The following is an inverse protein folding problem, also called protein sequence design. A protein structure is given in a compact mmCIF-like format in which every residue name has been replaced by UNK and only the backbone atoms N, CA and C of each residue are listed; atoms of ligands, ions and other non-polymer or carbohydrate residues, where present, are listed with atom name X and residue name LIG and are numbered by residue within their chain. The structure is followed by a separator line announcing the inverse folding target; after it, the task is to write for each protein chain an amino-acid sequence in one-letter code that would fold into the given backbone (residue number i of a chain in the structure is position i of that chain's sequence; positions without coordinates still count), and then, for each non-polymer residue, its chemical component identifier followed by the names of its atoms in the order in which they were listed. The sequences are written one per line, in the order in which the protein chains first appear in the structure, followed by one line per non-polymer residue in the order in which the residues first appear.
data_IF_121554393461
#
_entry.id   IF_121554393461
#
_cell.length_a   1.000
_cell.length_b   1.000
_cell.length_c   1.000
_cell.angle_alpha   90.00
_cell.angle_beta   90.00
_cell.angle_gamma   90.00
#
_symmetry.space_group_name_H-M   'P 1'
#
loop_
_entity.id
_entity.type
_entity.pdbx_description
1 polymer ?
#
# COMPACT_ATOMS: atom_id res chain seq x y z
N UNK A 1 17.47 -43.40 -17.59
CA UNK A 1 17.97 -42.80 -16.66
C UNK A 1 17.07 -41.61 -16.53
N UNK A 2 15.97 -41.06 -16.16
CA UNK A 2 15.44 -39.87 -15.95
C UNK A 2 15.92 -38.98 -14.96
N UNK A 3 16.46 -37.62 -15.54
CA UNK A 3 17.00 -36.34 -14.99
C UNK A 3 16.28 -35.85 -13.99
N UNK A 4 15.88 -35.70 -13.18
CA UNK A 4 15.63 -35.11 -12.07
C UNK A 4 15.41 -33.45 -11.80
N UNK A 5 14.79 -32.93 -12.61
CA UNK A 5 15.40 -31.55 -12.26
C UNK A 5 15.10 -30.97 -11.11
N UNK A 6 16.14 -30.50 -10.06
CA UNK A 6 15.90 -29.67 -9.35
C UNK A 6 15.68 -28.20 -9.17
N UNK A 7 14.39 -27.63 -9.31
CA UNK A 7 13.58 -26.79 -9.56
C UNK A 7 13.32 -26.31 -8.38
N UNK A 8 13.83 -25.52 -7.50
CA UNK A 8 13.54 -25.09 -6.02
C UNK A 8 12.11 -24.56 -6.33
N UNK A 9 10.92 -25.01 -5.74
CA UNK A 9 9.72 -24.38 -5.88
C UNK A 9 9.54 -23.18 -5.07
N UNK A 10 9.79 -21.74 -5.35
CA UNK A 10 9.22 -20.77 -4.57
C UNK A 10 8.42 -20.83 -3.58
N UNK A 11 8.68 -20.69 -2.53
CA UNK A 11 7.37 -20.77 -1.03
C UNK A 11 7.26 -19.48 -1.67
N UNK A 12 5.60 -19.39 -1.57
CA UNK A 12 4.69 -18.30 -1.78
C UNK A 12 5.27 -18.04 -0.41
N UNK A 13 5.14 -16.70 0.25
CA UNK A 13 4.98 -15.60 1.04
C UNK A 13 3.49 -16.07 1.79
N UNK A 14 3.77 -15.74 3.36
CA UNK A 14 2.48 -15.94 4.18
C UNK A 14 1.45 -15.78 3.38
N UNK A 15 -0.16 -16.25 3.63
CA UNK A 15 -1.25 -15.80 3.07
C UNK A 15 -1.51 -14.23 3.53
N UNK A 16 -2.76 -13.52 2.80
CA UNK A 16 -2.59 -12.36 2.78
C UNK A 16 -3.34 -12.49 4.00
N UNK A 17 -3.14 -11.17 5.17
CA UNK A 17 -3.71 -11.38 6.31
C UNK A 17 -5.21 -11.20 6.56
N UNK A 18 -5.72 -10.76 5.11
CA UNK A 18 -7.75 -10.92 4.96
C UNK A 18 -7.79 -9.43 4.93
N UNK A 19 -6.68 -8.47 5.89
CA UNK A 19 -7.65 -7.16 5.89
C UNK A 19 -6.51 -6.00 4.85
N UNK A 20 -8.44 -5.72 3.84
CA UNK A 20 -7.85 -4.62 3.41
C UNK A 20 -7.53 -5.27 1.83
N UNK A 21 -8.44 -4.61 0.31
CA UNK A 21 -7.84 -4.58 -0.45
C UNK A 21 -6.30 -4.24 -1.07
N UNK A 22 -5.83 -4.76 -1.45
CA UNK A 22 -4.29 -3.83 -2.30
C UNK A 22 -4.60 -3.42 -3.61
N UNK A 23 -4.67 -2.14 -3.45
CA UNK A 23 -4.39 -0.86 -4.34
C UNK A 23 -3.34 -0.66 -4.83
N UNK A 24 -2.56 -1.08 -5.68
CA UNK A 24 -0.97 -0.81 -6.71
C UNK A 24 -0.93 0.44 -7.02
N UNK A 25 -0.50 1.28 -7.23
CA UNK A 25 -0.46 3.06 -7.88
C UNK A 25 0.63 3.03 -8.03
N UNK A 26 1.34 3.45 -8.91
CA UNK A 26 2.52 4.11 -8.88
C UNK A 26 2.44 5.50 -8.78
N UNK A 27 3.49 6.15 -7.80
CA UNK A 27 3.64 7.89 -7.72
C UNK A 27 4.63 8.50 -8.11
N UNK A 28 3.94 9.18 -8.98
CA UNK A 28 5.22 10.12 -9.80
C UNK A 28 5.84 10.86 -8.72
N UNK A 29 7.25 11.40 -8.61
CA UNK A 29 8.00 12.35 -7.56
C UNK A 29 7.74 13.46 -7.38
N UNK A 30 6.65 13.89 -7.93
CA UNK A 30 5.99 15.27 -7.62
C UNK A 30 5.27 14.93 -6.78
N UNK A 31 4.59 13.67 -6.53
CA UNK A 31 3.86 13.48 -5.48
C UNK A 31 4.24 12.73 -4.33
N UNK A 32 5.36 11.59 -4.78
CA UNK A 32 6.12 11.31 -3.66
C UNK A 32 6.34 12.03 -2.34
N UNK A 33 7.75 13.00 -2.80
CA UNK A 33 7.88 13.82 -2.05
C UNK A 33 6.99 14.77 -0.85
N UNK A 34 6.33 15.14 -1.22
CA UNK A 34 4.72 16.08 -0.46
C UNK A 34 4.21 14.81 0.52
N UNK A 35 4.41 13.91 -0.09
CA UNK A 35 3.67 12.75 0.58
C UNK A 35 4.58 12.26 1.60
N UNK A 36 5.56 12.27 1.32
CA UNK A 36 6.56 12.02 2.52
C UNK A 36 6.25 13.09 3.64
N UNK A 37 6.68 14.30 3.23
CA UNK A 37 6.88 15.28 4.12
C UNK A 37 5.41 14.97 4.89
N UNK A 38 4.65 14.87 4.26
CA UNK A 38 3.03 14.49 5.13
C UNK A 38 2.93 13.65 6.06
N UNK A 39 3.67 12.28 5.37
CA UNK A 39 3.56 11.18 6.72
C UNK A 39 4.31 11.92 7.86
N UNK A 40 5.33 12.51 7.79
CA UNK A 40 6.41 12.96 8.86
C UNK A 40 5.25 13.70 9.94
N UNK A 41 4.44 15.16 9.06
CA UNK A 41 4.33 15.62 9.98
C UNK A 41 2.88 15.50 10.60
N UNK A 42 2.05 14.57 10.00
CA UNK A 42 0.51 13.53 10.59
C UNK A 42 1.17 12.73 11.58
N UNK A 43 3.12 12.41 12.45
CA UNK A 43 3.38 11.81 12.92
C UNK A 43 2.33 10.10 12.82
N UNK A 44 2.37 9.49 11.62
CA UNK A 44 1.60 8.22 10.90
C UNK A 44 3.58 7.65 10.46
N UNK A 45 2.83 6.47 11.34
CA UNK A 45 4.02 5.08 11.33
C UNK A 45 5.07 4.73 9.69
N UNK A 46 3.69 4.96 8.98
CA UNK A 46 3.62 4.44 7.40
C UNK A 46 2.90 5.49 6.44
N UNK A 47 4.17 4.95 5.26
CA UNK A 47 3.36 5.90 3.73
C UNK A 47 2.38 5.60 3.82
N UNK A 48 1.21 3.85 3.48
CA UNK A 48 0.31 3.54 3.64
C UNK A 48 -0.42 4.17 4.48
N UNK A 49 -0.50 4.14 6.08
CA UNK A 49 -1.32 5.07 6.67
C UNK A 49 -1.50 6.48 6.55
N UNK A 50 -0.59 6.80 6.00
CA UNK A 50 -0.59 8.55 5.45
C UNK A 50 -1.83 8.63 4.53
N UNK A 51 -1.83 7.70 3.15
CA UNK A 51 -2.55 7.84 2.30
C UNK A 51 -3.17 7.86 2.75
N UNK A 52 -3.92 5.93 3.48
CA UNK A 52 -5.39 6.18 4.03
C UNK A 52 -5.81 7.40 4.76
N UNK A 53 -5.27 7.88 5.28
CA UNK A 53 -5.59 9.08 5.84
C UNK A 53 -6.06 10.29 5.21
N UNK A 54 -5.26 10.63 3.94
CA UNK A 54 -5.41 12.00 3.07
C UNK A 54 -6.82 11.33 2.34
N UNK A 55 -6.73 10.16 1.63
CA UNK A 55 -7.97 9.62 1.15
C UNK A 55 -9.29 9.19 1.78
N UNK A 56 -9.15 8.97 3.02
CA UNK A 56 -10.18 8.94 3.86
C UNK A 56 -10.80 10.81 4.26
N UNK A 57 -9.90 11.45 4.01
CA UNK A 57 -10.25 13.35 4.45
C UNK A 57 -10.93 13.48 3.06
N UNK A 58 -10.29 13.42 1.97
CA UNK A 58 -10.55 13.57 0.97
C UNK A 58 -12.19 13.14 -0.13
N UNK A 59 -11.96 11.65 0.47
CA UNK A 59 -13.27 11.09 -0.22
C UNK A 59 -14.28 11.74 1.01
N UNK A 60 -14.47 12.36 2.45
CA UNK A 60 -15.14 12.63 3.10
C UNK A 60 -15.66 14.16 2.35
N UNK A 61 -14.81 14.51 2.53
CA UNK A 61 -14.55 16.13 1.81
C UNK A 61 -16.00 16.34 0.29
N UNK A 62 -15.76 15.13 -0.50
CA UNK A 62 -16.32 15.23 -1.71
C UNK A 62 -17.80 14.70 -1.66
N UNK A 63 -17.87 14.01 0.15
CA UNK A 63 -19.37 13.23 -0.42
C UNK A 63 -19.26 11.87 -1.09
N UNK A 64 -18.44 11.11 -0.72
CA UNK A 64 -18.09 9.90 -0.90
C UNK A 64 -17.81 8.82 -0.20
N UNK A 65 -17.85 9.62 1.42
CA UNK A 65 -18.07 8.44 2.25
C UNK A 65 -18.51 9.56 3.62
N UNK A 66 -19.24 9.15 3.96
CA UNK A 66 -20.33 9.03 4.80
C UNK A 66 -19.22 9.61 6.55
N UNK A 67 -19.60 10.91 7.18
CA UNK A 67 -18.86 11.17 8.72
C UNK A 67 -19.23 9.66 9.56
#
# INVERSE_FOLDING_TARGET
MASQSVVPKKKRGPAPTGKGIQVQVRLQPELLAPLDKAAADLSETSRPEAVRRILREWLQANGYLSK
#
